data_IF_221246993103
#
_entry.id   IF_221246993103
#
_cell.length_a   1.000
_cell.length_b   1.000
_cell.length_c   1.000
_cell.angle_alpha   90.00
_cell.angle_beta   90.00
_cell.angle_gamma   90.00
#
_symmetry.space_group_name_H-M   'P 1'
#
loop_
_entity.id
_entity.type
_entity.pdbx_description
1 polymer ?
#
# COMPACT_ATOMS: atom_id res chain seq x y z
N UNK A 1 -1.83 -5.00 -13.10
CA UNK A 1 -3.15 -4.51 -11.95
C UNK A 1 -1.63 -4.10 -10.96
N UNK A 2 -2.03 -2.85 -10.28
CA UNK A 2 -1.35 -2.07 -8.90
C UNK A 2 -1.86 -2.02 -8.31
N UNK A 3 -1.20 -2.08 -7.20
CA UNK A 3 -2.03 -1.63 -5.91
C UNK A 3 -1.41 -1.00 -5.11
N UNK A 4 -1.89 0.17 -5.02
CA UNK A 4 -1.49 1.68 -4.55
C UNK A 4 -1.88 1.86 -3.23
N UNK A 5 -1.06 3.14 -2.32
CA UNK A 5 -1.64 3.49 -1.20
C UNK A 5 -3.05 4.33 -1.38
N UNK A 6 -4.12 4.49 -0.58
CA UNK A 6 -4.92 5.30 -0.55
C UNK A 6 -4.65 6.37 -0.01
N UNK A 7 -3.79 6.21 1.43
CA UNK A 7 -3.79 8.02 2.07
C UNK A 7 -2.36 7.45 2.38
N UNK A 8 -1.29 8.37 1.96
CA UNK A 8 0.14 8.01 2.45
C UNK A 8 0.25 8.22 3.84
N UNK A 9 -0.40 9.39 4.51
CA UNK A 9 0.19 9.73 5.54
C UNK A 9 -0.91 8.73 6.73
N UNK A 10 -2.00 8.66 6.80
CA UNK A 10 -2.94 7.75 6.86
C UNK A 10 -2.38 6.08 7.42
N UNK A 11 -1.79 6.05 6.05
CA UNK A 11 -0.78 4.70 6.13
C UNK A 11 0.60 4.91 7.19
N UNK A 12 0.96 5.71 7.16
CA UNK A 12 1.95 6.29 8.14
C UNK A 12 1.74 6.14 9.56
N UNK A 13 0.47 7.27 9.87
CA UNK A 13 -0.03 6.71 10.97
C UNK A 13 -0.55 5.31 11.57
N UNK A 14 -1.32 4.94 10.90
CA UNK A 14 -1.60 3.05 11.14
C UNK A 14 -0.04 2.96 12.01
N UNK A 15 1.05 2.57 11.13
CA UNK A 15 2.28 2.29 11.21
C UNK A 15 2.94 2.54 12.91
N UNK A 16 2.98 3.94 12.91
CA UNK A 16 2.98 4.36 14.36
C UNK A 16 2.08 4.26 15.20
N UNK A 17 0.64 4.33 15.26
CA UNK A 17 -0.12 3.45 16.05
C UNK A 17 -0.04 2.15 16.79
N UNK A 18 0.60 1.42 15.79
CA UNK A 18 0.62 0.18 15.68
C UNK A 18 1.91 -0.18 16.92
N UNK A 19 2.89 0.67 16.95
CA UNK A 19 3.71 0.91 17.86
C UNK A 19 5.19 0.99 16.81
N UNK A 20 4.82 0.59 15.87
CA UNK A 20 5.98 0.46 15.05
C UNK A 20 6.84 1.53 14.43
N UNK A 21 8.13 1.27 14.06
CA UNK A 21 9.09 2.69 13.07
C UNK A 21 8.96 1.75 12.03
N UNK A 22 8.96 2.39 10.72
CA UNK A 22 9.54 1.81 9.20
C UNK A 22 10.10 1.18 9.03
N UNK A 23 11.57 0.93 10.07
CA UNK A 23 12.83 -0.29 10.28
C UNK A 23 12.14 -1.01 11.13
N UNK A 24 11.61 -1.09 12.32
CA UNK A 24 11.15 -2.11 12.80
C UNK A 24 9.38 -3.28 11.83
N UNK A 25 9.23 -2.28 11.28
CA UNK A 25 7.80 -2.44 10.15
C UNK A 25 8.52 -3.49 9.17
N UNK A 26 9.61 -2.96 8.11
CA UNK A 26 10.07 -3.45 8.09
C UNK A 26 10.76 -5.44 8.20
N UNK A 27 11.30 -5.33 9.42
CA UNK A 27 11.60 -6.21 9.99
C UNK A 27 10.50 -7.73 10.42
N UNK A 28 9.24 -6.83 10.85
CA UNK A 28 8.45 -7.64 10.97
C UNK A 28 7.49 -8.16 9.79
N UNK A 29 7.77 -7.55 8.65
CA UNK A 29 7.62 -7.95 7.32
C UNK A 29 8.25 -8.54 6.76
N UNK A 30 9.86 -8.61 6.84
CA UNK A 30 10.81 -9.67 6.49
C UNK A 30 11.00 -8.71 5.18
N UNK A 31 11.01 -7.74 4.65
CA UNK A 31 11.32 -6.66 3.60
C UNK A 31 12.39 -5.30 3.90
N UNK A 32 13.21 -5.20 3.40
CA UNK A 32 14.30 -3.86 3.27
C UNK A 32 13.12 -2.70 3.80
N UNK A 33 13.59 -2.09 4.97
CA UNK A 33 13.45 -0.82 5.33
C UNK A 33 12.97 0.43 4.14
N UNK A 34 14.26 0.27 3.27
CA UNK A 34 13.94 1.19 2.33
C UNK A 34 12.38 0.67 0.91
N UNK A 35 12.36 -0.32 1.10
CA UNK A 35 11.20 -1.18 0.61
C UNK A 35 9.44 -0.58 0.87
N UNK A 36 10.14 -0.78 2.61
CA UNK A 36 8.93 0.09 3.47
C UNK A 36 8.97 1.74 3.17
N UNK A 37 9.77 2.44 3.51
CA UNK A 37 9.88 3.82 3.19
C UNK A 37 9.11 3.63 1.58
N UNK A 38 9.28 3.09 0.57
CA UNK A 38 8.87 3.39 -0.50
C UNK A 38 7.20 3.18 -1.10
N UNK A 39 6.90 2.04 -0.29
CA UNK A 39 5.51 1.76 -0.04
C UNK A 39 5.01 3.18 0.50
N UNK A 40 6.18 3.45 1.66
CA UNK A 40 5.13 4.51 2.90
C UNK A 40 5.05 5.82 2.41
N UNK A 41 5.95 6.15 1.17
CA UNK A 41 5.99 7.22 0.45
C UNK A 41 5.05 7.12 -0.91
N UNK A 42 4.31 6.08 -0.96
CA UNK A 42 3.50 6.25 -2.63
C UNK A 42 4.39 5.80 -3.70
N UNK A 43 5.35 5.90 -3.52
CA UNK A 43 6.63 5.67 -4.82
C UNK A 43 6.55 4.08 -5.38
N UNK A 44 6.60 3.14 -4.19
CA UNK A 44 6.55 1.90 -4.94
C UNK A 44 4.99 0.96 -4.48
N UNK A 45 4.67 0.13 -5.30
CA UNK A 45 3.64 -0.26 -5.28
C UNK A 45 3.65 -1.87 -4.70
N UNK A 46 3.38 -1.94 -3.46
CA UNK A 46 3.36 -3.49 -3.02
C UNK A 46 2.81 -4.76 -3.72
N UNK A 47 3.61 -5.92 -4.13
CA UNK A 47 3.06 -7.07 -4.63
C UNK A 47 2.20 -7.65 -3.42
N UNK A 48 0.90 -8.41 -4.48
CA UNK A 48 -0.38 -8.73 -3.18
C UNK A 48 0.01 -9.54 -1.86
N UNK A 49 1.51 -10.03 -2.12
CA UNK A 49 1.68 -10.92 -0.64
C UNK A 49 1.94 -9.99 0.18
N UNK A 50 2.73 -9.24 -0.02
CA UNK A 50 3.24 -7.75 1.07
C UNK A 50 1.83 -7.23 1.55
N UNK A 51 0.81 -6.87 0.08
CA UNK A 51 0.11 -5.88 0.59
C UNK A 51 -0.99 -6.56 2.02
N UNK A 52 -0.79 -7.91 1.64
CA UNK A 52 -1.69 -8.90 2.78
C UNK A 52 -0.86 -8.57 3.98
N UNK A 53 0.57 -9.11 4.08
CA UNK A 53 0.92 -9.11 4.95
C UNK A 53 0.99 -7.92 6.02
N UNK A 54 0.59 -6.79 5.34
CA UNK A 54 0.97 -5.50 6.03
C UNK A 54 -0.29 -5.03 6.49
N UNK A 55 -2.00 -5.85 5.89
CA UNK A 55 -2.85 -5.75 6.34
C UNK A 55 -3.13 -6.52 7.68
N UNK A 56 -2.55 -7.75 7.49
CA UNK A 56 -2.62 -9.16 8.73
C UNK A 56 -1.75 -7.94 9.92
N UNK A 57 -0.53 -7.71 9.31
CA UNK A 57 0.16 -6.94 10.70
C UNK A 57 -0.60 -5.83 11.46
N UNK A 58 -1.03 -4.98 10.53
CA UNK A 58 -1.62 -3.76 10.93
C UNK A 58 -3.28 -3.93 11.62
N UNK A 59 -3.27 -5.03 11.21
CA UNK A 59 -5.18 -5.42 11.51
C UNK A 59 -6.32 -4.42 11.51
N UNK A 60 -6.25 -4.37 9.96
CA UNK A 60 -6.78 -3.67 9.22
C UNK A 60 -7.19 -4.85 7.65
N UNK A 61 -8.46 -3.77 7.42
CA UNK A 61 -9.20 -4.40 6.12
C UNK A 61 -8.09 -3.53 4.98
N UNK A 62 -7.98 -4.89 3.91
CA UNK A 62 -7.12 -4.12 2.39
C UNK A 62 -7.52 -2.83 2.12
N UNK A 63 -8.80 -2.83 2.43
CA UNK A 63 -9.52 -1.31 1.39
C UNK A 63 -8.99 0.03 2.52
N UNK A 64 -8.84 -0.74 4.02
CA UNK A 64 -8.27 1.03 4.43
C UNK A 64 -6.82 1.36 4.39
N UNK A 65 -6.11 0.53 3.58
CA UNK A 65 -4.79 0.77 3.19
C UNK A 65 -4.30 1.10 1.85
N UNK A 66 -5.27 -0.02 1.04
CA UNK A 66 -4.86 0.06 -0.38
C UNK A 66 -6.10 0.12 -1.64
N UNK A 67 -5.60 0.51 -2.57
CA UNK A 67 -6.87 0.36 -3.96
C UNK A 67 -5.75 -0.24 -5.05
N UNK A 68 -6.98 -1.18 -5.89
CA UNK A 68 -6.19 -2.10 -7.02
C UNK A 68 -6.57 -1.00 -8.44
N UNK A 69 -5.66 -0.27 -9.00
CA UNK A 69 -5.73 0.25 -10.00
C UNK A 69 -5.67 -1.03 -11.47
N UNK A 70 -6.69 -1.29 -11.68
CA UNK A 70 -6.62 -1.64 -13.58
C UNK A 70 -6.57 -1.01 -14.38
N UNK A 71 -5.50 -1.16 -14.63
CA UNK A 71 -5.30 -0.14 -16.09
C UNK A 71 -6.31 -1.21 -17.31
N UNK A 72 -7.19 -0.86 -16.67
CA UNK A 72 -8.36 -1.25 -18.01
C UNK A 72 -7.50 -0.01 -19.12
N UNK A 73 -6.98 -0.71 -20.47
CA UNK A 73 -7.02 0.44 -21.49
C UNK A 73 -8.61 0.47 -22.21
N UNK A 74 -8.53 1.95 -21.63
CA UNK A 74 -9.84 3.05 -22.18
C UNK A 74 -9.54 3.26 -23.56
N UNK A 75 -9.82 2.46 -24.35
CA UNK A 75 -10.43 3.02 -25.46
C UNK A 75 -11.39 4.18 -25.25
N UNK A 76 -10.49 4.92 -25.36
CA UNK A 76 -11.16 6.25 -25.07
C UNK A 76 -12.41 6.41 -26.67
N UNK A 77 -13.13 5.78 -26.89
CA UNK A 77 -14.28 5.52 -27.60
C UNK A 77 -15.20 6.07 -26.79
N UNK A 78 -16.29 6.86 -26.99
CA UNK A 78 -18.06 7.03 -26.62
C UNK A 78 -17.91 8.02 -24.86
N UNK A 79 -17.78 9.07 -24.82
CA UNK A 79 -18.59 10.05 -24.59
C UNK A 79 -18.59 11.19 -25.86
N UNK A 80 -19.25 10.89 -26.62
CA UNK A 80 -20.36 11.81 -27.35
C UNK A 80 -21.31 11.97 -26.39
N UNK A 81 -21.72 13.40 -25.90
CA UNK A 81 -23.13 13.70 -25.91
C UNK A 81 -23.04 15.47 -25.36
#
# INVERSE_FOLDING_TARGET
>A
MKIKVKDVEGFRELIVKKGYSQRSFGRVLGISESYVAQIANGIRNPGPKVAKNITDVLDVDFGDIFFIESVAKANNRYLKY
#
